data_IF_607737011171
#
_entry.id   IF_607737011171
#
_cell.length_a   1.000
_cell.length_b   1.000
_cell.length_c   1.000
_cell.angle_alpha   90.00
_cell.angle_beta   90.00
_cell.angle_gamma   90.00
#
_symmetry.space_group_name_H-M   'P 1'
#
loop_
_entity.id
_entity.type
_entity.pdbx_description
1 polymer ?
#
# COMPACT_ATOMS: atom_id res chain seq x y z
N UNK A 1 9.86 -16.88 -1.03
CA UNK A 1 10.08 -15.57 -1.68
C UNK A 1 11.41 -14.89 -1.77
N UNK A 2 11.88 -14.62 -3.15
CA UNK A 2 13.54 -14.29 -3.11
C UNK A 2 13.16 -13.34 -1.97
N UNK A 3 14.76 -13.60 -1.35
CA UNK A 3 15.49 -12.14 -0.65
C UNK A 3 14.99 -10.31 -1.06
N UNK A 4 14.01 -9.95 -1.07
CA UNK A 4 13.37 -8.53 -1.20
C UNK A 4 14.23 -7.74 -0.33
N UNK A 5 15.35 -7.44 0.01
CA UNK A 5 16.41 -6.38 0.83
C UNK A 5 15.49 -5.72 1.53
N UNK A 6 14.44 -4.84 0.86
CA UNK A 6 13.92 -3.62 0.80
C UNK A 6 12.28 -3.66 0.75
N UNK A 7 11.93 -3.07 2.20
CA UNK A 7 9.97 -3.08 1.96
C UNK A 7 9.70 -1.92 2.34
N UNK A 8 9.16 -1.20 1.09
CA UNK A 8 8.41 -0.13 0.99
C UNK A 8 6.85 -0.06 2.31
N UNK A 9 7.00 0.58 3.33
CA UNK A 9 5.52 0.42 3.61
C UNK A 9 5.09 1.83 3.49
N UNK A 10 3.51 1.46 3.18
CA UNK A 10 2.87 2.90 2.90
C UNK A 10 1.25 2.72 4.05
N UNK A 11 1.42 3.72 4.74
CA UNK A 11 0.22 3.54 5.60
C UNK A 11 -0.72 4.55 4.65
N UNK A 12 -2.10 3.73 4.60
CA UNK A 12 -3.16 4.48 3.58
C UNK A 12 -4.30 4.90 4.08
N UNK A 13 -4.78 5.96 3.95
CA UNK A 13 -6.46 5.72 4.62
C UNK A 13 -7.18 6.63 2.97
N UNK A 14 -7.49 6.04 2.55
CA UNK A 14 -8.78 7.26 1.38
C UNK A 14 -7.95 7.53 0.30
N UNK A 15 -6.64 6.84 -0.26
CA UNK A 15 -6.17 6.92 -1.15
C UNK A 15 -6.03 6.42 -2.41
N UNK A 16 -7.12 5.93 -2.80
CA UNK A 16 -7.46 5.36 -4.05
C UNK A 16 -6.88 5.95 -5.59
N UNK A 17 -6.84 7.28 -5.13
CA UNK A 17 -6.47 8.11 -6.71
C UNK A 17 -4.53 8.24 -6.66
N UNK A 18 -4.43 8.56 -5.14
CA UNK A 18 -2.73 8.98 -5.18
C UNK A 18 -2.12 7.35 -5.34
N UNK A 19 -2.27 7.00 -4.82
CA UNK A 19 -1.83 5.57 -4.29
C UNK A 19 -1.04 4.62 -5.34
N UNK A 20 -2.09 5.13 -7.24
CA UNK A 20 -1.16 4.38 -8.18
C UNK A 20 0.64 4.77 -8.67
N UNK A 21 0.54 6.61 -8.22
CA UNK A 21 1.24 6.96 -8.95
C UNK A 21 2.69 7.30 -7.58
N UNK A 22 2.82 6.40 -6.57
CA UNK A 22 3.28 6.40 -5.22
C UNK A 22 3.76 4.73 -5.80
N UNK A 23 3.09 3.90 -6.21
CA UNK A 23 3.39 2.34 -6.50
C UNK A 23 4.37 2.17 -7.86
N UNK A 24 4.06 3.18 -8.62
CA UNK A 24 4.31 3.40 -10.17
C UNK A 24 6.22 3.97 -9.86
N UNK A 25 6.39 4.64 -8.35
CA UNK A 25 7.44 5.08 -7.93
C UNK A 25 8.34 4.00 -7.37
N UNK A 26 7.77 2.81 -6.86
CA UNK A 26 8.77 2.27 -5.96
C UNK A 26 9.99 1.61 -7.49
N UNK A 27 10.62 1.62 -6.48
CA UNK A 27 12.05 0.49 -7.17
C UNK A 27 11.74 -0.51 -7.78
N UNK A 28 12.21 -1.02 -9.03
CA UNK A 28 12.30 -2.36 -9.42
C UNK A 28 12.77 -3.28 -8.14
N UNK A 29 12.33 -4.31 -7.81
CA UNK A 29 12.92 -5.55 -6.59
C UNK A 29 12.79 -5.04 -5.40
N UNK A 30 12.19 -3.51 -5.36
CA UNK A 30 11.67 -3.60 -3.57
C UNK A 30 10.31 -3.76 -3.79
N UNK A 31 9.61 -4.56 -2.47
CA UNK A 31 8.43 -5.15 -2.08
C UNK A 31 7.69 -3.76 -1.70
N UNK A 32 6.09 -3.81 -2.13
CA UNK A 32 5.55 -2.84 -1.83
C UNK A 32 4.41 -3.68 -0.63
N UNK A 33 4.70 -3.03 0.72
CA UNK A 33 3.40 -3.48 1.15
C UNK A 33 2.41 -2.49 1.81
N UNK A 34 1.26 -2.33 1.48
CA UNK A 34 -0.06 -1.43 1.91
C UNK A 34 -0.26 -1.80 2.88
N UNK A 35 -0.82 -0.69 4.07
CA UNK A 35 -1.01 -0.91 5.38
C UNK A 35 -2.26 -0.07 5.02
N UNK A 36 -4.04 -1.11 4.71
CA UNK A 36 -4.99 0.08 4.77
C UNK A 36 -5.27 0.39 5.93
N UNK A 37 -5.28 1.74 6.12
CA UNK A 37 -6.02 1.75 7.76
C UNK A 37 -7.53 2.40 8.21
N UNK A 38 -8.15 1.27 7.64
CA UNK A 38 -9.60 1.37 8.10
C UNK A 38 -9.59 2.09 6.31
N UNK A 39 -9.80 2.16 5.00
CA UNK A 39 -10.31 3.14 3.98
C UNK A 39 -11.76 2.74 4.12
N UNK A 40 -12.37 3.83 3.69
CA UNK A 40 -13.98 3.32 3.20
C UNK A 40 -14.15 3.58 1.54
N UNK A 41 -12.66 3.65 0.84
CA UNK A 41 -12.38 3.76 -0.58
C UNK A 41 -12.08 2.30 -0.91
N UNK A 42 -11.98 2.30 -2.69
CA UNK A 42 -11.13 1.53 -3.12
C UNK A 42 -9.88 1.26 -3.07
N UNK A 43 -8.93 2.37 -2.12
CA UNK A 43 -7.53 2.18 -2.04
C UNK A 43 -7.29 0.21 -1.92
N UNK A 44 -7.90 -0.79 -1.00
CA UNK A 44 -6.83 -1.54 -1.04
C UNK A 44 -7.27 -2.81 -2.17
N UNK A 45 -8.35 -2.56 -3.35
CA UNK A 45 -8.15 -3.08 -4.29
C UNK A 45 -7.37 -2.33 -5.53
N UNK A 46 -7.31 -1.20 -5.38
CA UNK A 46 -5.88 -0.18 -6.22
C UNK A 46 -5.09 -0.84 -6.18
N UNK A 47 -4.37 -1.31 -4.34
CA UNK A 47 -3.23 -1.54 -4.48
C UNK A 47 -3.05 -2.94 -4.43
N UNK A 48 -3.60 -4.44 -4.68
CA UNK A 48 -3.82 -5.33 -5.15
C UNK A 48 -3.47 -5.18 -6.80
N UNK A 49 -4.20 -4.52 -7.37
CA UNK A 49 -3.96 -4.30 -8.90
C UNK A 49 -2.67 -3.93 -9.44
N UNK A 50 -1.92 -3.25 -8.60
CA UNK A 50 -0.70 -3.13 -8.77
C UNK A 50 0.64 -3.59 -8.22
N UNK A 51 0.15 -4.92 -7.85
CA UNK A 51 0.88 -6.16 -7.46
C UNK A 51 1.78 -5.54 -5.85
N UNK A 52 0.75 -5.10 -4.81
CA UNK A 52 1.21 -4.61 -3.62
C UNK A 52 0.95 -5.69 -2.76
N UNK A 53 1.40 -5.85 -1.62
CA UNK A 53 0.68 -6.92 -0.63
C UNK A 53 0.19 -5.61 0.29
N UNK A 54 -1.45 -6.65 0.76
CA UNK A 54 -1.95 -5.35 1.58
C UNK A 54 -2.15 -5.75 2.92
N UNK A 55 -2.16 -5.33 3.97
CA UNK A 55 -2.54 -5.37 5.45
C UNK A 55 -3.93 -4.83 5.60
N UNK A 56 -4.83 -5.02 6.26
CA UNK A 56 -5.80 -4.29 6.73
C UNK A 56 -6.07 -4.00 8.29
N UNK A 57 -5.35 -2.99 8.50
CA UNK A 57 -6.00 -2.32 10.37
C UNK A 57 -7.02 -1.64 9.99
N UNK A 58 -7.75 -2.27 11.09
CA UNK A 58 -9.07 -1.92 11.59
C UNK A 58 -9.31 -0.68 12.26
N UNK A 59 -8.14 -0.79 12.92
CA UNK A 59 -8.23 0.81 14.06
C UNK A 59 -7.17 2.17 13.43
N UNK A 60 -7.62 3.30 13.38
CA UNK A 60 -7.07 4.09 12.56
C UNK A 60 -5.91 4.64 13.78
N UNK A 61 -4.57 4.54 12.63
CA UNK A 61 -3.24 5.00 13.29
C UNK A 61 -3.31 6.67 12.48
N UNK A 62 -1.93 6.46 12.18
CA UNK A 62 -1.44 7.57 11.33
C UNK A 62 -2.23 7.96 10.35
N UNK A 63 -2.79 9.35 10.19
CA UNK A 63 -3.27 10.12 8.84
C UNK A 63 -4.51 10.09 9.46
N UNK A 64 -5.24 9.72 10.80
CA UNK A 64 -6.45 10.16 11.66
C UNK A 64 -6.63 11.87 11.09
#
# INVERSE_FOLDING_TARGET
MPDCPVTVVLPCLNEAESLPTVLAAVPSGYRALVVDNNSTDGTAEVARRHGADVVGESRPGYGS
#
